data_IF_352432869713
#
_entry.id   IF_352432869713
#
_cell.length_a   1.000
_cell.length_b   1.000
_cell.length_c   1.000
_cell.angle_alpha   90.00
_cell.angle_beta   90.00
_cell.angle_gamma   90.00
#
_symmetry.space_group_name_H-M   'P 1'
#
loop_
_entity.id
_entity.type
_entity.pdbx_description
1 polymer ?
#
# COMPACT_ATOMS: atom_id res chain seq x y z
N UNK A 1 -8.47 23.59 38.84
CA UNK A 1 -7.32 23.26 37.28
C UNK A 1 -6.21 22.55 37.52
N UNK A 2 -5.52 22.10 38.84
CA UNK A 2 -4.67 21.64 39.00
C UNK A 2 -5.12 20.01 38.83
N UNK A 3 -6.50 19.85 39.28
CA UNK A 3 -6.71 18.30 39.27
C UNK A 3 -7.15 17.73 37.99
N UNK A 4 -7.79 18.48 36.92
CA UNK A 4 -8.02 18.18 35.72
C UNK A 4 -6.69 17.67 34.93
N UNK A 5 -5.07 18.51 35.31
CA UNK A 5 -4.14 18.62 34.58
C UNK A 5 -3.33 16.80 34.96
N UNK A 6 -3.13 16.40 36.07
CA UNK A 6 -3.10 15.85 36.60
C UNK A 6 -3.69 14.24 36.14
N UNK A 7 -5.24 14.44 36.08
CA UNK A 7 -6.05 13.07 35.56
C UNK A 7 -5.45 13.08 33.79
N UNK A 8 -5.24 14.18 33.15
CA UNK A 8 -4.42 13.93 31.77
C UNK A 8 -3.44 13.48 31.59
N UNK A 9 -1.89 14.07 32.61
CA UNK A 9 -0.69 13.55 32.81
C UNK A 9 -0.89 11.73 33.42
N UNK A 10 -1.89 11.70 34.18
CA UNK A 10 -1.97 10.20 34.05
C UNK A 10 -2.32 8.85 32.71
N UNK A 11 -3.48 9.81 32.40
CA UNK A 11 -3.91 8.95 30.92
C UNK A 11 -2.86 9.01 30.20
N UNK A 12 -1.96 9.65 30.38
CA UNK A 12 -1.25 10.05 28.92
C UNK A 12 -0.03 8.77 28.86
N UNK A 13 0.27 8.68 30.60
CA UNK A 13 0.99 7.76 31.28
C UNK A 13 0.71 6.29 30.79
N UNK A 14 -0.52 6.53 30.90
CA UNK A 14 -1.12 4.78 31.02
C UNK A 14 -1.27 4.61 29.50
N UNK A 15 -1.33 5.33 28.38
CA UNK A 15 -1.48 5.21 26.93
C UNK A 15 0.11 5.02 26.44
N UNK A 16 1.29 5.20 27.31
CA UNK A 16 2.74 5.34 26.41
C UNK A 16 2.63 3.73 27.04
N UNK A 17 2.49 3.60 28.18
CA UNK A 17 3.13 2.00 28.91
C UNK A 17 1.83 1.15 28.11
N UNK A 18 0.91 1.31 27.79
CA UNK A 18 -0.23 0.24 27.44
C UNK A 18 0.45 -0.20 25.55
N UNK A 19 0.99 1.01 25.44
CA UNK A 19 1.87 0.80 23.66
C UNK A 19 3.06 0.14 23.96
N UNK A 20 4.03 0.31 24.73
CA UNK A 20 5.27 -0.05 25.43
C UNK A 20 5.22 -1.60 25.67
N UNK A 21 4.08 -2.22 26.13
CA UNK A 21 4.05 -3.31 26.53
C UNK A 21 3.78 -4.69 25.13
N UNK A 22 2.96 -4.00 24.04
CA UNK A 22 2.70 -4.92 22.64
C UNK A 22 3.44 -4.90 21.80
N UNK A 23 4.39 -3.64 22.19
CA UNK A 23 5.55 -3.30 21.12
C UNK A 23 6.86 -4.11 21.13
N UNK A 24 7.38 -4.58 22.63
CA UNK A 24 8.02 -5.87 23.44
C UNK A 24 7.98 -6.97 22.90
N UNK A 25 6.50 -7.26 22.90
CA UNK A 25 6.16 -8.73 22.51
C UNK A 25 5.95 -9.09 21.19
N UNK A 26 6.30 -8.26 19.80
CA UNK A 26 5.89 -8.34 18.81
C UNK A 26 7.47 -8.02 18.02
N UNK A 27 8.33 -7.87 18.60
CA UNK A 27 9.56 -7.60 18.54
C UNK A 27 10.67 -8.83 18.98
N UNK A 28 10.09 -9.44 20.19
CA UNK A 28 10.72 -10.87 20.17
C UNK A 28 10.13 -12.23 19.72
N UNK A 29 9.11 -11.87 18.76
CA UNK A 29 8.37 -12.80 17.79
C UNK A 29 9.12 -12.47 16.82
N UNK A 30 9.03 -11.40 15.83
CA UNK A 30 10.45 -11.15 15.16
C UNK A 30 11.70 -11.31 15.33
N UNK A 31 11.63 -11.42 15.98
CA UNK A 31 14.04 -11.65 16.34
C UNK A 31 13.60 -13.04 16.27
N UNK A 32 12.89 -14.08 17.03
CA UNK A 32 12.99 -15.82 16.99
C UNK A 32 12.21 -16.46 15.51
N UNK A 33 11.55 -15.32 14.52
CA UNK A 33 11.19 -15.57 13.18
C UNK A 33 12.34 -15.56 12.63
N UNK A 34 13.17 -14.75 12.37
CA UNK A 34 14.34 -13.98 11.62
C UNK A 34 15.33 -14.90 12.19
N UNK A 35 15.63 -15.12 13.29
CA UNK A 35 16.55 -16.51 13.93
C UNK A 35 15.81 -18.00 13.36
N UNK A 36 14.85 -18.21 13.76
CA UNK A 36 14.87 -19.57 12.80
C UNK A 36 15.00 -19.66 11.10
N UNK A 37 14.82 -18.31 10.24
CA UNK A 37 14.65 -18.35 9.31
C UNK A 37 16.46 -18.53 8.81
N UNK A 38 16.95 -17.79 9.70
CA UNK A 38 18.52 -17.79 9.30
C UNK A 38 19.08 -19.35 9.39
N UNK A 39 18.53 -19.75 10.92
CA UNK A 39 18.76 -21.51 10.65
C UNK A 39 18.56 -22.22 9.70
N UNK A 40 17.64 -21.61 8.68
CA UNK A 40 16.94 -22.51 7.67
C UNK A 40 15.93 -23.47 8.43
N UNK A 41 15.20 -23.12 9.28
CA UNK A 41 13.82 -23.75 9.66
C UNK A 41 13.20 -22.91 9.19
N UNK A 42 12.62 -23.11 7.81
CA UNK A 42 11.53 -22.03 7.58
C UNK A 42 10.04 -22.06 7.92
N UNK A 43 10.05 -23.67 7.98
CA UNK A 43 8.63 -24.39 8.50
C UNK A 43 8.29 -23.23 10.18
N UNK A 44 9.37 -23.48 10.89
CA UNK A 44 8.78 -22.50 12.25
C UNK A 44 8.81 -21.12 12.08
N UNK A 45 9.88 -20.46 11.35
CA UNK A 45 10.16 -19.18 10.62
C UNK A 45 8.55 -18.80 10.39
N UNK A 46 7.89 -19.65 9.28
CA UNK A 46 6.51 -18.97 8.77
C UNK A 46 5.60 -19.04 9.85
N UNK A 47 5.48 -19.93 11.05
CA UNK A 47 4.57 -20.18 11.77
C UNK A 47 4.76 -18.62 13.00
N UNK A 48 5.93 -18.52 13.47
CA UNK A 48 5.90 -17.15 14.12
C UNK A 48 5.83 -16.18 13.35
N UNK A 49 5.76 -15.90 11.74
CA UNK A 49 5.63 -15.02 11.14
C UNK A 49 4.13 -14.75 11.34
N UNK A 50 3.44 -15.92 11.21
CA UNK A 50 1.79 -16.07 11.28
C UNK A 50 1.41 -15.58 12.34
N UNK A 51 2.00 -15.60 13.71
CA UNK A 51 1.34 -15.69 14.61
C UNK A 51 1.46 -14.26 14.70
N UNK A 52 2.51 -12.75 13.82
CA UNK A 52 2.50 -11.79 13.80
C UNK A 52 1.35 -11.12 13.43
N UNK A 53 1.03 -11.93 12.00
CA UNK A 53 0.12 -11.45 11.47
C UNK A 53 -1.30 -11.31 11.52
N UNK A 54 -1.04 -12.92 12.76
CA UNK A 54 -2.74 -13.28 12.82
C UNK A 54 -3.28 -12.11 14.01
N UNK A 55 -2.12 -11.37 14.73
CA UNK A 55 -2.31 -9.36 15.83
C UNK A 55 -2.89 -8.76 15.29
N UNK A 56 -3.43 -8.56 13.58
CA UNK A 56 -3.32 -7.67 12.63
C UNK A 56 -2.70 -6.85 12.37
N UNK A 57 -1.09 -7.01 12.69
CA UNK A 57 0.34 -5.86 12.55
C UNK A 57 0.65 -6.16 11.13
N UNK A 58 0.29 -5.41 10.35
CA UNK A 58 0.94 -5.11 9.27
C UNK A 58 2.43 -4.32 8.98
N UNK A 59 3.12 -4.95 8.61
CA UNK A 59 4.28 -3.85 8.51
C UNK A 59 5.09 -4.63 6.98
N UNK A 60 5.46 -3.73 6.25
CA UNK A 60 6.29 -4.37 5.14
C UNK A 60 7.29 -5.24 4.78
N UNK A 61 7.95 -5.30 6.39
CA UNK A 61 9.25 -6.18 6.77
C UNK A 61 8.42 -7.55 7.17
N UNK A 62 7.40 -7.45 7.73
CA UNK A 62 6.43 -8.57 7.82
C UNK A 62 6.07 -9.28 6.49
N UNK A 63 5.78 -8.80 5.35
CA UNK A 63 5.03 -9.14 4.24
C UNK A 63 6.71 -9.73 3.89
N UNK A 64 7.35 -8.77 3.46
CA UNK A 64 8.52 -9.42 2.93
C UNK A 64 9.46 -10.67 3.17
N UNK A 65 9.52 -11.04 5.24
CA UNK A 65 9.66 -11.90 5.38
C UNK A 65 9.06 -13.27 5.28
N UNK A 66 7.81 -12.66 5.60
CA UNK A 66 6.92 -14.49 4.84
C UNK A 66 7.23 -14.25 3.30
N UNK A 67 6.96 -13.35 2.30
CA UNK A 67 7.38 -13.89 1.26
C UNK A 67 8.46 -14.75 0.70
N UNK A 68 9.71 -14.17 1.35
CA UNK A 68 10.79 -15.53 1.44
C UNK A 68 10.46 -16.58 1.62
N UNK A 69 10.09 -16.75 3.03
CA UNK A 69 10.00 -17.97 3.55
C UNK A 69 8.78 -18.44 3.19
N UNK A 70 7.71 -18.53 2.47
CA UNK A 70 7.39 -18.91 1.66
C UNK A 70 8.15 -19.70 0.45
N UNK A 71 9.02 -18.45 -0.22
CA UNK A 71 9.53 -19.18 -1.73
C UNK A 71 10.79 -19.80 -1.33
N UNK A 72 11.22 -19.94 -0.17
CA UNK A 72 12.41 -21.14 0.28
C UNK A 72 11.25 -22.60 0.72
N UNK A 73 10.50 -22.32 1.13
CA UNK A 73 9.48 -23.55 0.93
C UNK A 73 8.70 -24.11 -0.16
N UNK A 74 9.41 -23.47 -1.24
CA UNK A 74 8.33 -23.85 -2.58
C UNK A 74 7.09 -23.20 -2.69
N UNK A 75 6.74 -22.69 -2.21
CA UNK A 75 5.15 -22.02 -2.27
C UNK A 75 5.35 -20.73 -2.90
N UNK A 76 5.34 -20.59 -4.17
CA UNK A 76 5.67 -19.77 -5.36
C UNK A 76 4.27 -18.70 -5.18
N UNK A 77 3.06 -19.27 -5.26
CA UNK A 77 2.25 -18.39 -5.34
C UNK A 77 1.77 -17.80 -3.86
N UNK A 78 1.96 -18.42 -2.51
CA UNK A 78 1.88 -17.39 -1.48
C UNK A 78 2.96 -16.40 -0.91
N UNK A 79 4.03 -16.75 -1.94
CA UNK A 79 5.30 -16.03 -2.11
C UNK A 79 5.03 -14.37 -2.43
N UNK A 80 4.91 -14.69 -3.98
CA UNK A 80 4.40 -13.73 -4.42
C UNK A 80 3.23 -12.48 -4.34
N UNK A 81 1.80 -13.63 -3.45
CA UNK A 81 1.51 -12.73 -2.55
C UNK A 81 2.03 -11.63 -1.55
N UNK A 82 2.40 -12.46 -0.75
CA UNK A 82 3.23 -11.45 -0.09
C UNK A 82 4.23 -10.64 0.10
N UNK A 83 5.12 -10.68 -1.23
CA UNK A 83 5.75 -10.02 -1.57
C UNK A 83 4.82 -8.44 -2.29
N UNK A 84 3.76 -8.72 -2.87
CA UNK A 84 2.61 -7.98 -3.65
C UNK A 84 2.42 -7.02 -2.41
N UNK A 85 2.13 -7.40 -1.16
CA UNK A 85 1.47 -6.78 0.02
C UNK A 85 2.33 -6.07 0.47
N UNK A 86 3.86 -6.61 0.68
CA UNK A 86 5.35 -5.75 1.01
C UNK A 86 5.76 -4.43 0.16
N UNK A 87 5.56 -4.80 -1.42
CA UNK A 87 4.95 -3.79 -2.36
C UNK A 87 4.19 -2.47 -1.79
N UNK A 88 2.61 -2.72 -1.69
CA UNK A 88 1.56 -1.75 -1.69
C UNK A 88 1.97 -1.40 0.04
N UNK A 89 3.03 -1.27 0.78
CA UNK A 89 3.37 -0.75 1.87
C UNK A 89 4.77 0.13 1.78
N UNK A 90 5.43 -0.60 1.15
CA UNK A 90 6.77 0.38 0.42
C UNK A 90 7.00 0.30 -1.47
N UNK A 91 6.18 0.69 -2.02
CA UNK A 91 6.18 0.71 -3.50
C UNK A 91 7.42 0.60 -4.30
N UNK A 92 8.71 1.40 -3.56
CA UNK A 92 9.73 2.15 -3.81
C UNK A 92 11.41 1.05 -3.25
N UNK A 93 10.94 0.10 -2.52
CA UNK A 93 11.95 -1.03 -2.00
C UNK A 93 12.14 -2.00 -3.34
N UNK A 94 13.85 -1.75 -3.93
CA UNK A 94 13.98 -1.98 -4.81
C UNK A 94 14.28 -3.83 -4.60
N UNK A 95 14.50 -4.14 -3.13
CA UNK A 95 14.79 -5.78 -2.86
C UNK A 95 13.11 -6.11 -3.21
N UNK A 96 11.94 -5.59 -2.37
CA UNK A 96 10.56 -6.88 -2.44
C UNK A 96 10.90 -6.71 -3.95
N UNK A 97 10.67 -6.16 -4.73
CA UNK A 97 10.56 -5.89 -6.65
C UNK A 97 11.49 -6.85 -7.15
N UNK A 98 12.80 -6.73 -6.61
CA UNK A 98 14.03 -8.01 -7.08
C UNK A 98 13.25 -9.37 -7.06
N UNK A 99 12.90 -9.32 -5.42
CA UNK A 99 12.47 -10.72 -5.05
C UNK A 99 11.25 -11.51 -5.39
N UNK A 100 10.23 -10.01 -5.31
CA UNK A 100 9.01 -10.52 -6.73
C UNK A 100 9.12 -10.86 -8.13
N UNK A 101 9.87 -10.32 -8.71
CA UNK A 101 10.39 -11.02 -9.72
C UNK A 101 11.13 -12.21 -9.93
N UNK A 102 11.33 -12.44 -8.95
CA UNK A 102 12.53 -13.46 -9.07
C UNK A 102 11.34 -14.83 -8.70
N UNK A 103 10.11 -14.53 -8.08
CA UNK A 103 9.28 -15.53 -7.56
C UNK A 103 8.53 -15.38 -8.85
N UNK A 104 8.19 -14.54 -9.64
CA UNK A 104 7.73 -14.84 -10.68
C UNK A 104 8.45 -15.16 -11.76
N UNK A 105 9.78 -14.98 -11.87
CA UNK A 105 10.26 -15.91 -13.56
C UNK A 105 9.94 -17.45 -12.80
N UNK A 106 10.09 -18.04 -11.36
CA UNK A 106 9.62 -19.52 -10.94
C UNK A 106 8.02 -19.85 -11.46
N UNK A 107 7.30 -18.73 -12.17
CA UNK A 107 5.81 -19.30 -12.49
C UNK A 107 5.82 -19.90 -13.79
N UNK A 108 5.12 -21.00 -13.86
CA UNK A 108 5.14 -21.47 -15.31
C UNK A 108 3.86 -20.78 -16.20
N UNK A 109 2.94 -19.86 -15.87
CA UNK A 109 2.73 -18.87 -16.74
C UNK A 109 3.56 -17.80 -16.90
N UNK A 110 3.98 -17.32 -18.35
CA UNK A 110 4.75 -16.47 -18.58
C UNK A 110 4.04 -14.95 -19.33
N UNK A 111 3.29 -14.63 -18.39
CA UNK A 111 2.33 -13.40 -19.09
C UNK A 111 3.34 -11.99 -18.55
N UNK A 112 3.86 -11.82 -20.02
CA UNK A 112 4.37 -10.02 -20.27
C UNK A 112 3.85 -8.86 -20.39
N UNK A 113 4.20 -8.44 -19.07
CA UNK A 113 2.86 -6.72 -19.05
C UNK A 113 3.31 -6.13 -19.79
N UNK A 114 2.17 -5.57 -20.67
CA UNK A 114 2.52 -4.72 -22.16
C UNK A 114 3.16 -3.24 -21.55
N UNK A 115 3.82 -3.01 -22.54
CA UNK A 115 4.87 -1.96 -22.20
C UNK A 115 3.95 -0.69 -22.26
N UNK A 116 3.92 -0.38 -20.66
CA UNK A 116 3.46 1.29 -20.09
C UNK A 116 3.75 2.72 -21.01
N UNK A 117 2.44 2.92 -21.34
CA UNK A 117 2.86 4.63 -22.37
C UNK A 117 3.58 5.79 -21.32
N UNK A 118 4.13 6.73 -21.90
CA UNK A 118 4.88 7.39 -21.04
C UNK A 118 3.74 8.53 -19.70
N UNK A 119 2.07 8.59 -20.24
CA UNK A 119 1.76 8.73 -19.36
C UNK A 119 1.66 7.85 -18.21
N UNK A 120 1.23 6.85 -18.58
CA UNK A 120 0.94 5.41 -17.37
C UNK A 120 2.27 5.38 -16.48
N UNK A 121 3.60 5.70 -16.78
CA UNK A 121 4.77 6.03 -16.40
C UNK A 121 4.50 7.15 -15.20
N UNK A 122 4.69 8.37 -15.60
CA UNK A 122 3.88 9.43 -14.82
C UNK A 122 3.13 8.83 -13.83
N UNK A 123 1.81 8.79 -14.13
CA UNK A 123 0.44 7.81 -13.14
C UNK A 123 1.14 7.16 -12.01
N UNK A 124 2.09 6.08 -12.37
CA UNK A 124 3.00 4.94 -11.64
C UNK A 124 3.81 5.92 -10.47
N UNK A 125 4.85 6.96 -11.15
CA UNK A 125 5.82 7.42 -10.59
C UNK A 125 5.40 8.25 -9.46
N UNK A 126 3.90 9.13 -9.58
CA UNK A 126 3.75 10.49 -8.95
C UNK A 126 2.84 10.25 -8.38
N UNK A 127 1.71 9.89 -8.87
CA UNK A 127 -0.13 9.89 -8.53
C UNK A 127 -0.15 8.77 -7.75
N UNK A 128 0.18 7.53 -8.34
CA UNK A 128 -0.03 6.35 -7.20
C UNK A 128 1.68 5.88 -6.18
N UNK A 129 2.40 6.52 -6.52
CA UNK A 129 2.94 6.59 -4.99
C UNK A 129 2.54 6.98 -4.07
N UNK A 130 1.51 7.91 -3.93
CA UNK A 130 0.96 8.43 -2.93
C UNK A 130 -0.49 7.63 -2.86
N UNK A 131 -1.06 7.81 -1.40
CA UNK A 131 -2.48 7.04 -1.26
C UNK A 131 -3.55 8.02 -2.11
N UNK A 132 -4.89 7.80 -2.08
CA UNK A 132 -5.82 8.71 -2.76
C UNK A 132 -6.11 9.69 -1.42
N UNK A 133 -5.70 9.32 -0.33
CA UNK A 133 -6.62 9.91 1.19
C UNK A 133 -5.18 11.07 1.51
N UNK A 134 -4.16 10.84 0.95
CA UNK A 134 -2.90 12.01 1.00
C UNK A 134 -3.16 12.86 -0.04
N UNK A 135 -3.68 12.51 -1.41
CA UNK A 135 -4.01 13.75 -2.17
C UNK A 135 -5.00 14.27 -1.72
N UNK A 136 -6.27 13.73 -0.85
CA UNK A 136 -7.60 14.36 -0.55
C UNK A 136 -6.95 15.24 0.65
N UNK A 137 -6.11 15.26 1.62
CA UNK A 137 -5.17 15.30 2.74
C UNK A 137 -4.98 17.14 2.01
N UNK A 138 -4.08 16.76 0.61
CA UNK A 138 -3.19 17.50 0.23
C UNK A 138 -4.36 18.94 -0.38
N UNK A 139 -5.48 18.62 -0.75
CA UNK A 139 -6.25 19.44 -1.80
C UNK A 139 -7.19 20.34 -0.29
N UNK A 140 -7.28 19.65 1.05
CA UNK A 140 -7.91 20.32 2.20
C UNK A 140 -7.23 21.34 2.14
N UNK A 141 -5.45 21.03 2.82
CA UNK A 141 -4.86 21.98 3.04
C UNK A 141 -4.09 22.94 1.93
N UNK A 142 -4.54 22.80 0.86
CA UNK A 142 -4.15 23.59 -0.31
C UNK A 142 -5.80 24.93 -0.50
N UNK A 143 -7.04 24.45 0.27
CA UNK A 143 -8.06 25.22 0.13
C UNK A 143 -8.24 26.09 1.11
N UNK A 144 -7.77 25.56 2.43
CA UNK A 144 -7.78 26.49 3.44
C UNK A 144 -6.88 27.24 3.15
N UNK A 145 -5.66 27.00 2.75
CA UNK A 145 -4.37 28.02 2.02
C UNK A 145 -4.73 29.25 0.88
N UNK A 146 -5.73 28.67 0.06
CA UNK A 146 -6.20 29.66 -0.99
C UNK A 146 -7.30 30.18 -0.52
N UNK A 147 -8.07 30.02 0.32
CA UNK A 147 -8.70 30.94 1.55
C UNK A 147 -8.07 31.80 2.44
N UNK A 148 -6.98 31.39 2.82
CA UNK A 148 -6.15 32.90 3.96
C UNK A 148 -5.47 33.31 2.98
N UNK A 149 -5.19 33.02 1.57
CA UNK A 149 -4.38 33.95 0.12
C UNK A 149 -5.34 34.78 -0.05
N UNK A 150 -6.60 34.45 -0.42
CA UNK A 150 -7.48 35.01 -0.65
C UNK A 150 -7.82 36.39 0.16
N UNK A 151 -8.29 35.82 1.32
CA UNK A 151 -8.21 37.14 2.47
C UNK A 151 -7.10 38.00 2.51
N UNK A 152 -5.89 37.70 2.51
CA UNK A 152 -4.49 38.24 2.71
C UNK A 152 -4.73 39.51 1.12
N UNK A 153 -5.43 38.86 0.01
CA UNK A 153 -5.29 39.78 -1.42
C UNK A 153 -6.45 40.85 -0.84
N UNK A 154 -7.43 40.86 -0.09
CA UNK A 154 -8.69 41.51 0.20
C UNK A 154 -8.02 42.64 1.55
N UNK A 155 -7.44 42.53 2.25
CA UNK A 155 -6.51 43.14 3.06
C UNK A 155 -5.40 44.21 2.98
N UNK A 156 -4.84 43.55 1.93
CA UNK A 156 -3.28 43.55 1.57
C UNK A 156 -3.69 45.44 1.10
N UNK A 157 -2.82 46.33 1.39
CA UNK A 157 -3.02 47.89 1.18
C UNK A 157 -2.54 48.45 -0.20
N UNK A 158 -0.85 47.35 -0.23
CA UNK A 158 0.12 47.98 -1.65
C UNK A 158 -0.17 46.90 -2.61
N UNK A 159 -0.53 47.64 -4.33
CA UNK A 159 -0.36 46.82 -5.24
C UNK A 159 -0.23 45.66 -5.43
N UNK A 160 1.11 45.91 -5.02
CA UNK A 160 2.36 44.28 -5.64
C UNK A 160 1.89 43.60 -4.83
N UNK A 161 1.56 43.80 -3.36
CA UNK A 161 1.24 42.68 -2.86
C UNK A 161 -0.08 42.25 -3.22
N UNK A 162 -1.18 43.01 -3.54
CA UNK A 162 -2.36 42.61 -3.97
C UNK A 162 -2.64 41.69 -5.23
N UNK A 163 -1.62 42.13 -6.02
CA UNK A 163 -0.81 41.12 -7.29
C UNK A 163 -0.94 39.77 -6.88
N UNK A 164 0.59 39.65 -6.03
CA UNK A 164 1.18 38.75 -5.41
C UNK A 164 0.08 37.70 -4.91
N UNK A 165 -0.92 38.02 -3.99
CA UNK A 165 -1.81 36.99 -3.43
C UNK A 165 -2.51 36.83 -4.23
N UNK A 166 -2.92 37.59 -5.36
CA UNK A 166 -3.94 36.79 -6.15
C UNK A 166 -3.64 36.00 -7.31
N UNK A 167 -2.22 35.93 -7.66
CA UNK A 167 -1.47 34.98 -8.44
C UNK A 167 -1.83 33.73 -7.69
N UNK A 168 -1.13 34.05 -6.36
CA UNK A 168 -0.96 32.72 -5.54
C UNK A 168 -2.06 31.91 -5.07
N UNK A 169 -3.33 32.58 -4.92
CA UNK A 169 -4.77 32.04 -5.06
C UNK A 169 -4.69 31.48 -6.30
N UNK A 170 -4.69 32.01 -7.57
CA UNK A 170 -4.74 31.40 -8.80
C UNK A 170 -4.24 29.77 -8.83
N UNK A 171 -3.04 30.07 -8.57
CA UNK A 171 -2.43 28.70 -8.47
C UNK A 171 -2.65 27.95 -7.42
N UNK A 172 -2.89 28.81 -5.94
CA UNK A 172 -3.57 27.20 -5.15
C UNK A 172 -4.86 26.48 -5.98
N UNK A 173 -5.57 27.20 -6.14
CA UNK A 173 -6.99 26.73 -7.21
C UNK A 173 -6.78 25.92 -8.02
N UNK A 174 -5.89 26.27 -9.00
CA UNK A 174 -5.68 25.57 -9.64
C UNK A 174 -4.89 23.96 -9.20
N UNK A 175 -3.70 24.06 -8.34
CA UNK A 175 -3.56 22.93 -7.64
C UNK A 175 -4.50 21.93 -7.04
N UNK A 176 -5.52 22.54 -6.03
CA UNK A 176 -6.71 21.85 -5.66
C UNK A 176 -7.02 21.06 -6.32
N UNK A 177 -7.49 21.75 -7.92
CA UNK A 177 -8.67 20.71 -8.87
C UNK A 177 -7.43 19.94 -9.33
N UNK A 178 -6.11 19.37 -9.57
CA UNK A 178 -5.37 18.37 -9.82
C UNK A 178 -5.11 17.48 -8.75
N UNK A 179 -4.86 17.96 -7.88
CA UNK A 179 -4.94 17.04 -6.35
C UNK A 179 -5.95 16.19 -6.48
N UNK A 180 -7.54 17.27 -6.27
CA UNK A 180 -8.34 16.66 -6.38
C UNK A 180 -8.94 15.21 -7.18
N UNK A 181 -8.24 15.62 -8.78
CA UNK A 181 -8.48 14.56 -9.43
C UNK A 181 -7.68 13.43 -9.11
N UNK A 182 -6.35 13.80 -9.01
CA UNK A 182 -5.35 12.41 -8.59
C UNK A 182 -6.43 11.88 -7.02
N UNK A 183 -6.89 12.38 -6.19
CA UNK A 183 -7.73 11.72 -5.07
C UNK A 183 -8.82 10.50 -5.96
N UNK A 184 -9.63 11.23 -6.75
CA UNK A 184 -10.63 10.42 -7.31
C UNK A 184 -10.21 9.74 -8.17
N UNK A 185 -9.27 9.93 -9.29
CA UNK A 185 -8.50 8.55 -10.20
C UNK A 185 -7.92 8.07 -9.38
N UNK A 186 -7.12 7.85 -7.98
CA UNK A 186 -6.86 7.30 -7.23
C UNK A 186 -7.60 6.22 -6.37
N UNK A 187 -8.57 6.67 -6.14
CA UNK A 187 -10.07 5.62 -5.24
C UNK A 187 -10.77 5.08 -5.79
N UNK A 188 -10.91 5.60 -7.34
CA UNK A 188 -11.58 4.76 -8.52
C UNK A 188 -11.03 3.57 -8.92
N UNK A 189 -9.25 3.73 -9.26
CA UNK A 189 -8.54 2.74 -9.51
C UNK A 189 -8.08 1.34 -8.59
N UNK A 190 -8.29 2.05 -6.76
CA UNK A 190 -8.31 1.56 -6.09
C UNK A 190 -9.74 0.45 -5.89
N UNK A 191 -10.94 1.03 -5.98
CA UNK A 191 -11.88 0.77 -6.07
C UNK A 191 -12.35 -0.86 -6.92
N UNK A 192 -11.54 -0.25 -8.55
CA UNK A 192 -12.01 -1.56 -9.76
C UNK A 192 -10.48 -1.89 -10.14
N UNK A 193 -9.79 -1.85 -9.70
CA UNK A 193 -8.25 -2.47 -9.34
C UNK A 193 -8.14 -3.64 -8.35
N UNK A 194 -8.85 -4.43 -7.93
CA UNK A 194 -8.32 -5.77 -6.69
C UNK A 194 -8.13 -6.87 -8.17
N UNK A 195 -6.14 -7.04 -7.67
CA UNK A 195 -5.77 -8.08 -7.78
C UNK A 195 -5.33 -9.48 -6.95
N UNK A 196 -5.53 -10.09 -7.53
CA UNK A 196 -5.80 -11.70 -6.54
C UNK A 196 -4.59 -12.16 -7.47
N UNK A 197 -4.13 -13.48 -6.56
CA UNK A 197 -3.52 -14.46 -6.66
C UNK A 197 -3.70 -15.96 -6.86
N UNK A 198 -3.83 -16.32 -8.00
CA UNK A 198 -3.99 -17.91 -7.97
C UNK A 198 -3.26 -18.60 -7.16
N UNK A 199 -3.96 -19.47 -6.17
CA UNK A 199 -3.31 -20.08 -5.44
C UNK A 199 -3.37 -22.12 -5.66
N UNK A 200 -4.02 -21.78 -6.75
CA UNK A 200 -4.71 -23.48 -6.55
C UNK A 200 -3.73 -23.73 -7.83
N UNK A 201 -3.40 -24.96 -8.08
CA UNK A 201 -2.16 -25.33 -8.71
C UNK A 201 -2.22 -25.44 -10.17
N UNK A 202 -3.94 -25.52 -10.61
CA UNK A 202 -4.37 -25.48 -11.60
C UNK A 202 -5.89 -25.14 -12.17
N UNK A 203 -5.58 -23.67 -12.46
CA UNK A 203 -7.22 -23.07 -12.49
C UNK A 203 -7.62 -22.97 -14.29
N UNK A 204 -8.70 -23.38 -14.35
CA UNK A 204 -9.07 -23.74 -15.34
C UNK A 204 -9.81 -22.35 -15.39
N UNK A 205 -10.05 -22.15 -16.80
CA UNK A 205 -10.84 -20.41 -17.07
C UNK A 205 -11.60 -21.03 -18.55
N UNK A 206 -13.03 -20.46 -18.49
CA UNK A 206 -14.09 -20.87 -18.82
C UNK A 206 -14.27 -19.58 -19.47
N UNK A 207 -15.02 -19.82 -20.72
CA UNK A 207 -15.97 -19.10 -22.02
C UNK A 207 -17.07 -18.06 -21.36
N UNK A 208 -17.21 -18.92 -20.25
CA UNK A 208 -18.86 -18.16 -19.34
C UNK A 208 -18.81 -18.53 -17.87
N UNK A 209 -19.68 -17.63 -17.48
CA UNK A 209 -19.68 -17.89 -15.71
C UNK A 209 -20.95 -19.47 -15.70
N UNK A 210 -20.87 -20.07 -16.46
CA UNK A 210 -21.81 -21.43 -16.71
C UNK A 210 -20.99 -22.48 -16.06
N UNK A 211 -21.78 -23.32 -15.73
CA UNK A 211 -21.11 -24.86 -14.96
C UNK A 211 -21.02 -25.45 -16.52
N UNK A 212 -21.74 -25.50 -18.04
CA UNK A 212 -21.61 -25.95 -18.74
C UNK A 212 -20.87 -25.81 -19.72
N UNK A 213 -20.20 -24.37 -19.72
CA UNK A 213 -19.34 -23.91 -20.38
C UNK A 213 -17.99 -24.34 -20.43
N UNK A 214 -17.52 -24.16 -22.03
CA UNK A 214 -16.26 -24.58 -21.94
C UNK A 214 -14.81 -23.97 -21.95
N UNK A 215 -14.05 -24.97 -21.17
CA UNK A 215 -12.52 -24.39 -20.76
C UNK A 215 -11.51 -23.93 -21.81
N UNK A 216 -11.35 -22.65 -21.55
CA UNK A 216 -10.64 -21.74 -22.97
C UNK A 216 -8.88 -22.01 -22.85
N UNK A 217 -8.68 -21.95 -21.35
CA UNK A 217 -7.09 -22.22 -21.26
C UNK A 217 -7.11 -22.21 -19.36
N UNK A 218 -6.11 -22.52 -19.40
CA UNK A 218 -5.40 -22.89 -18.27
C UNK A 218 -4.47 -22.26 -17.37
N UNK A 219 -4.90 -21.70 -16.25
CA UNK A 219 -3.92 -20.45 -15.37
C UNK A 219 -3.50 -21.64 -14.23
N UNK A 220 -2.03 -21.42 -13.56
CA UNK A 220 -1.19 -22.01 -12.38
C UNK A 220 -1.17 -21.13 -11.49
N UNK A 221 -0.86 -21.77 -10.47
CA UNK A 221 -0.79 -20.98 -9.39
C UNK A 221 0.63 -19.84 -9.43
N UNK A 222 0.36 -18.46 -8.64
CA UNK A 222 1.30 -17.29 -8.67
C UNK A 222 1.19 -16.40 -9.59
N UNK A 223 0.04 -17.07 -10.52
CA UNK A 223 -0.41 -15.86 -11.93
C UNK A 223 -1.63 -14.86 -10.97
N UNK A 224 -1.23 -13.81 -11.57
CA UNK A 224 -1.69 -12.39 -11.10
C UNK A 224 -2.78 -11.94 -12.08
N UNK A 225 -4.53 -11.86 -11.37
CA UNK A 225 -5.22 -11.94 -12.19
C UNK A 225 -6.11 -10.64 -11.45
N UNK A 226 -7.10 -9.72 -12.28
CA UNK A 226 -7.75 -8.95 -11.86
C UNK A 226 -9.37 -9.40 -11.64
N UNK A 227 -9.80 -8.74 -10.52
CA UNK A 227 -11.35 -9.34 -10.47
C UNK A 227 -11.90 -7.73 -10.77
N UNK A 228 -13.02 -8.71 -11.96
CA UNK A 228 -14.42 -7.70 -12.61
C UNK A 228 -15.07 -7.40 -11.47
N UNK A 229 -15.97 -8.73 -11.61
CA UNK A 229 -17.15 -8.77 -10.61
C UNK A 229 -16.88 -9.73 -9.31
N UNK A 230 -17.29 -9.33 -8.45
CA UNK A 230 -17.78 -10.39 -7.47
C UNK A 230 -19.40 -10.44 -6.83
#
# INVERSE_FOLDING_TARGET
MYTKIKRILFFVYFLVIGSSSFAQTTEVLFKAANDFYKKGAYENALKSYQQIEAKQLESADLYYNLGNTYYKLNQVAPAIYYFEKALKLDPTNKDFKNNLSIAQRTTIDKIDSIPKTFLQKIDESYIRKFSFETWAYVSIVASILFVLLFLSYYFAFHSTLKRLYFILSILSFLFIILSFTFAYTGADYEKNHQPAIIFSQLARVKNAPTLNSTDVFELHEGTKVIILEQ
#
